data_IF_428400418358
#
_entry.id   IF_428400418358
#
_cell.length_a   1.000
_cell.length_b   1.000
_cell.length_c   1.000
_cell.angle_alpha   90.00
_cell.angle_beta   90.00
_cell.angle_gamma   90.00
#
_symmetry.space_group_name_H-M   'P 1'
#
loop_
_entity.id
_entity.type
_entity.pdbx_description
1 polymer ?
#
# COMPACT_ATOMS: atom_id res chain seq x y z
N UNK A 1 -73.27 3.63 -16.73
CA UNK A 1 -72.53 2.61 -15.31
C UNK A 1 -70.72 3.48 -15.44
N UNK A 2 -70.61 4.45 -14.76
CA UNK A 2 -69.26 4.99 -14.54
C UNK A 2 -68.22 4.04 -13.67
N UNK A 3 -67.32 3.13 -13.85
CA UNK A 3 -66.23 2.69 -13.10
C UNK A 3 -65.67 3.49 -12.42
N UNK A 4 -65.68 4.06 -11.10
CA UNK A 4 -64.56 4.90 -10.56
C UNK A 4 -63.12 4.59 -10.10
N UNK A 5 -62.30 4.76 -10.67
CA UNK A 5 -60.96 4.18 -10.23
C UNK A 5 -60.27 4.91 -8.85
N UNK A 6 -60.32 3.94 -7.84
CA UNK A 6 -59.85 4.55 -6.86
C UNK A 6 -58.49 4.59 -7.04
N UNK A 7 -57.80 5.70 -7.07
CA UNK A 7 -55.98 5.38 -6.92
C UNK A 7 -55.67 5.54 -5.17
N UNK A 8 -55.07 4.57 -4.73
CA UNK A 8 -54.76 4.34 -3.62
C UNK A 8 -53.34 4.63 -3.71
N UNK A 9 -53.12 6.36 -3.31
CA UNK A 9 -51.71 6.71 -3.11
C UNK A 9 -51.07 6.06 -1.72
N UNK A 10 -50.36 5.64 -1.98
CA UNK A 10 -49.62 4.79 -0.86
C UNK A 10 -48.35 5.94 -0.04
N UNK A 11 -48.89 7.20 0.67
CA UNK A 11 -47.95 7.84 0.78
C UNK A 11 -46.69 6.62 2.04
N UNK A 12 -45.54 6.58 1.24
CA UNK A 12 -44.45 6.44 1.76
C UNK A 12 -43.99 7.49 3.38
N UNK A 13 -44.57 7.25 3.71
CA UNK A 13 -43.67 8.26 5.43
C UNK A 13 -42.08 7.79 5.25
N UNK A 14 -40.82 9.11 4.66
CA UNK A 14 -40.04 8.76 4.99
C UNK A 14 -39.80 9.61 6.12
N UNK A 15 -39.73 8.21 7.09
CA UNK A 15 -39.69 8.86 8.21
C UNK A 15 -37.60 8.96 8.75
N UNK A 16 -37.65 10.17 8.44
CA UNK A 16 -35.69 10.89 8.74
C UNK A 16 -36.24 9.72 9.78
N UNK A 17 -35.59 8.67 10.08
CA UNK A 17 -34.53 8.33 10.86
C UNK A 17 -33.69 9.67 10.85
N UNK A 18 -33.49 10.26 12.03
CA UNK A 18 -32.53 11.08 12.43
C UNK A 18 -31.83 10.14 13.22
N UNK A 19 -30.83 9.83 11.91
CA UNK A 19 -29.75 8.29 12.74
C UNK A 19 -29.13 10.13 14.05
N UNK A 20 -29.12 9.80 14.62
CA UNK A 20 -27.69 10.80 15.94
C UNK A 20 -26.42 9.63 15.47
N UNK A 21 -25.80 10.61 14.18
CA UNK A 21 -24.32 10.63 14.13
C UNK A 21 -23.79 10.41 15.49
N UNK A 22 -22.90 9.84 15.93
CA UNK A 22 -22.42 9.23 16.82
C UNK A 22 -21.62 7.73 16.70
N UNK A 23 -21.55 7.46 18.40
CA UNK A 23 -21.37 6.12 18.55
C UNK A 23 -21.48 5.29 18.08
N UNK A 24 -20.89 3.96 17.28
CA UNK A 24 -20.82 3.12 16.69
C UNK A 24 -20.12 1.98 17.79
N UNK A 25 -20.98 0.68 18.34
CA UNK A 25 -20.47 -0.14 18.87
C UNK A 25 -20.15 -1.45 18.42
N UNK A 26 -19.82 -2.18 19.24
CA UNK A 26 -18.76 -3.48 18.92
C UNK A 26 -19.69 -4.21 17.83
N UNK A 27 -21.24 -4.09 18.08
CA UNK A 27 -22.20 -5.19 16.91
C UNK A 27 -22.24 -4.42 15.93
N UNK A 28 -22.27 -3.68 15.91
CA UNK A 28 -22.64 -2.42 14.96
C UNK A 28 -21.13 -2.35 13.54
N UNK A 29 -20.07 -2.34 14.64
CA UNK A 29 -18.74 -2.30 13.86
C UNK A 29 -18.74 -3.90 13.41
N UNK A 30 -19.57 -4.79 14.04
CA UNK A 30 -19.34 -6.59 13.53
C UNK A 30 -19.77 -6.30 12.41
N UNK A 31 -21.13 -5.98 12.25
CA UNK A 31 -21.68 -5.99 11.25
C UNK A 31 -21.38 -5.18 9.84
N UNK A 32 -20.64 -4.17 10.04
CA UNK A 32 -19.85 -3.12 9.03
C UNK A 32 -18.70 -4.18 8.32
N UNK A 33 -18.24 -4.89 9.64
CA UNK A 33 -17.22 -5.73 8.80
C UNK A 33 -17.55 -6.80 8.51
N UNK A 34 -18.88 -7.53 8.52
CA UNK A 34 -19.04 -8.52 7.69
C UNK A 34 -19.54 -7.97 6.59
N UNK A 35 -20.08 -6.84 6.89
CA UNK A 35 -20.68 -6.39 5.06
C UNK A 35 -19.82 -5.97 4.36
N UNK A 36 -18.90 -5.35 4.50
CA UNK A 36 -17.95 -5.16 4.04
C UNK A 36 -16.72 -6.72 3.14
N UNK A 37 -16.53 -7.75 4.31
CA UNK A 37 -15.91 -8.75 3.93
C UNK A 37 -17.09 -9.78 2.56
N UNK A 38 -18.34 -9.12 2.74
CA UNK A 38 -19.38 -9.64 1.82
C UNK A 38 -19.29 -9.12 0.37
N UNK A 39 -18.79 -7.84 0.29
CA UNK A 39 -19.31 -7.03 -0.37
C UNK A 39 -18.40 -6.47 -1.45
N UNK A 40 -17.30 -6.18 -0.30
CA UNK A 40 -16.40 -5.64 -1.06
C UNK A 40 -14.77 -5.91 -0.98
N UNK A 41 -14.30 -7.01 0.14
CA UNK A 41 -13.26 -7.45 0.64
C UNK A 41 -12.80 -8.35 -1.16
N UNK A 42 -11.66 -8.22 -0.83
CA UNK A 42 -10.51 -9.61 -2.02
C UNK A 42 -10.97 -10.78 -1.91
N UNK A 43 -11.31 -11.39 -2.81
CA UNK A 43 -11.65 -13.26 -2.96
C UNK A 43 -11.21 -13.49 -1.89
N UNK A 44 -9.88 -13.47 -1.28
CA UNK A 44 -9.25 -13.97 -0.36
C UNK A 44 -9.74 -14.27 0.69
N UNK A 45 -10.90 -13.18 1.40
CA UNK A 45 -11.70 -12.70 2.05
C UNK A 45 -13.03 -12.98 2.01
N UNK A 46 -13.79 -12.76 0.83
CA UNK A 46 -15.07 -12.82 0.21
C UNK A 46 -15.76 -13.94 1.22
N UNK A 47 -16.97 -13.79 1.48
CA UNK A 47 -17.77 -14.89 2.02
C UNK A 47 -17.37 -15.32 3.47
N UNK A 48 -16.16 -15.10 4.13
CA UNK A 48 -16.12 -15.46 5.58
C UNK A 48 -17.20 -15.13 5.95
N UNK A 49 -17.87 -16.87 7.10
CA UNK A 49 -19.19 -16.35 7.63
C UNK A 49 -19.12 -15.52 8.82
N UNK A 50 -19.32 -15.19 9.60
CA UNK A 50 -19.77 -14.23 10.81
C UNK A 50 -19.24 -14.61 11.94
N UNK A 51 -19.30 -15.77 11.87
CA UNK A 51 -18.62 -16.33 12.89
C UNK A 51 -17.08 -16.65 13.19
N UNK A 52 -16.68 -16.40 11.71
CA UNK A 52 -15.28 -16.15 11.33
C UNK A 52 -14.54 -14.51 12.18
N UNK A 53 -15.51 -13.75 11.93
CA UNK A 53 -14.88 -12.25 12.37
C UNK A 53 -14.79 -12.51 13.82
N UNK A 54 -13.17 -12.20 14.84
CA UNK A 54 -13.73 -11.86 16.21
C UNK A 54 -12.71 -10.74 16.44
N UNK A 55 -13.64 -9.68 17.62
CA UNK A 55 -13.20 -8.93 17.91
C UNK A 55 -11.43 -9.08 18.43
N UNK A 56 -10.54 -8.84 17.77
CA UNK A 56 -8.85 -8.79 18.46
C UNK A 56 -8.67 -7.07 19.25
N UNK A 57 -8.89 -6.03 18.77
CA UNK A 57 -8.91 -4.99 19.48
C UNK A 57 -9.45 -4.00 19.70
N UNK A 58 -10.02 -3.06 20.55
CA UNK A 58 -10.24 -2.36 20.57
C UNK A 58 -9.95 -1.09 21.19
N UNK A 59 -9.71 0.46 20.68
CA UNK A 59 -9.79 1.42 21.11
C UNK A 59 -10.02 2.77 21.49
N UNK A 60 -10.06 2.62 22.56
CA UNK A 60 -10.71 3.23 23.81
C UNK A 60 -10.44 5.09 23.05
N UNK A 61 -12.11 5.55 23.04
CA UNK A 61 -11.86 6.83 23.53
C UNK A 61 -11.74 7.98 24.37
N UNK A 62 -10.72 8.89 24.43
CA UNK A 62 -10.97 10.22 25.00
C UNK A 62 -12.08 10.80 25.80
N UNK A 63 -12.71 10.76 24.40
CA UNK A 63 -14.14 11.40 24.49
C UNK A 63 -15.40 10.91 24.91
N UNK A 64 -15.87 9.78 24.20
CA UNK A 64 -17.16 8.76 23.70
C UNK A 64 -17.07 7.54 23.45
N UNK A 65 -16.94 6.46 24.14
CA UNK A 65 -17.32 5.28 23.43
C UNK A 65 -15.68 4.75 22.88
N UNK A 66 -15.87 4.15 21.65
CA UNK A 66 -14.41 3.49 21.07
C UNK A 66 -13.69 4.12 19.63
N UNK A 67 -12.91 4.57 19.69
CA UNK A 67 -12.46 5.38 18.06
C UNK A 67 -12.47 4.16 16.97
N UNK A 68 -11.85 3.06 17.34
CA UNK A 68 -12.11 1.88 16.28
C UNK A 68 -12.46 0.98 16.92
N UNK A 69 -12.12 -0.02 15.95
CA UNK A 69 -12.71 -1.80 16.30
C UNK A 69 -11.96 -2.34 15.52
N UNK A 70 -10.73 -3.29 16.37
CA UNK A 70 -10.21 -4.48 15.26
C UNK A 70 -10.74 -5.58 14.80
N UNK A 71 -10.74 -6.62 14.24
CA UNK A 71 -11.61 -7.94 13.74
C UNK A 71 -10.45 -8.34 13.04
N UNK A 72 -9.77 -9.74 13.66
CA UNK A 72 -9.34 -10.39 12.83
C UNK A 72 -9.89 -11.69 12.11
N UNK A 73 -9.63 -12.41 11.24
CA UNK A 73 -10.72 -12.98 10.87
C UNK A 73 -10.06 -14.48 10.50
N UNK A 74 -10.86 -15.37 10.84
CA UNK A 74 -10.53 -17.12 11.23
C UNK A 74 -10.10 -17.35 9.29
N UNK A 75 -8.54 -17.88 9.45
CA UNK A 75 -8.03 -18.50 8.03
C UNK A 75 -7.02 -17.37 7.29
N UNK A 76 -7.24 -16.20 8.11
CA UNK A 76 -6.35 -14.92 7.60
C UNK A 76 -7.08 -13.93 7.38
N UNK A 77 -6.21 -12.40 7.59
CA UNK A 77 -6.76 -11.65 7.10
C UNK A 77 -7.37 -10.70 8.69
N UNK A 78 -7.63 -9.44 8.39
CA UNK A 78 -8.30 -8.97 9.49
C UNK A 78 -8.38 -6.93 9.01
N UNK A 79 -9.87 -6.73 9.68
CA UNK A 79 -10.30 -5.29 9.28
C UNK A 79 -10.51 -4.47 10.31
N UNK A 80 -10.36 -2.92 10.15
CA UNK A 80 -10.31 -1.85 11.48
C UNK A 80 -11.57 -1.59 10.37
N UNK A 81 -12.68 -1.01 12.17
CA UNK A 81 -13.71 -0.67 11.55
C UNK A 81 -13.95 0.61 12.75
N UNK A 82 -14.01 1.78 11.83
CA UNK A 82 -14.73 3.27 12.36
C UNK A 82 -15.39 3.02 14.09
N UNK A 83 -15.05 3.58 15.07
CA UNK A 83 -16.25 3.63 16.26
C UNK A 83 -17.02 4.86 16.16
N UNK A 84 -17.14 5.70 15.11
CA UNK A 84 -18.18 6.84 14.76
C UNK A 84 -18.14 7.25 13.86
N UNK A 85 -19.47 7.22 13.27
CA UNK A 85 -20.15 7.60 12.09
C UNK A 85 -19.86 8.79 11.10
N UNK A 86 -19.32 9.97 11.67
CA UNK A 86 -18.31 10.58 10.89
C UNK A 86 -16.93 10.08 10.26
N UNK A 87 -16.91 9.40 10.59
CA UNK A 87 -15.78 8.62 10.13
C UNK A 87 -15.89 7.61 9.22
N UNK A 88 -14.61 7.34 8.16
CA UNK A 88 -15.22 6.21 7.05
C UNK A 88 -15.29 5.03 7.71
N UNK A 89 -16.21 4.32 7.44
CA UNK A 89 -17.02 2.96 7.97
C UNK A 89 -15.59 1.79 8.32
N UNK A 90 -14.69 1.67 6.78
CA UNK A 90 -13.52 1.35 7.11
C UNK A 90 -12.86 2.09 6.91
N UNK A 91 -11.95 1.53 7.93
CA UNK A 91 -10.34 2.22 7.74
C UNK A 91 -9.38 1.71 7.35
N UNK A 92 -9.25 0.59 7.74
CA UNK A 92 -8.05 -0.03 6.72
C UNK A 92 -8.27 -1.84 6.66
N UNK A 93 -7.48 -2.71 5.81
CA UNK A 93 -8.23 -4.10 5.70
C UNK A 93 -6.64 -4.58 4.96
N UNK A 94 -6.50 -5.35 5.82
CA UNK A 94 -5.28 -6.66 4.98
C UNK A 94 -5.89 -8.12 4.78
N UNK A 95 -5.44 -8.97 3.48
CA UNK A 95 -5.93 -10.15 3.28
C UNK A 95 -5.01 -11.35 3.62
N UNK A 96 -4.24 -10.87 4.62
CA UNK A 96 -3.61 -11.67 5.38
C UNK A 96 -3.08 -11.80 7.11
N UNK A 97 -2.36 -12.71 7.69
CA UNK A 97 -2.53 -12.49 9.15
C UNK A 97 -3.37 -12.24 9.98
N UNK A 98 -2.82 -11.45 10.85
CA UNK A 98 -3.66 -11.31 11.92
C UNK A 98 -3.07 -9.77 12.60
N UNK A 99 -3.99 -9.18 13.39
CA UNK A 99 -3.56 -8.14 14.20
C UNK A 99 -2.67 -8.41 15.13
N UNK A 100 -1.57 -8.10 15.94
CA UNK A 100 -0.88 -7.83 16.56
C UNK A 100 -0.18 -6.67 16.92
N UNK A 101 -0.88 -6.11 17.93
CA UNK A 101 -0.27 -4.69 18.85
C UNK A 101 1.80 -4.73 18.91
N UNK A 102 1.36 -5.97 19.28
CA UNK A 102 3.20 -6.06 20.26
C UNK A 102 4.18 -6.32 19.11
N UNK A 103 3.67 -6.32 17.55
CA UNK A 103 4.77 -6.60 16.84
C UNK A 103 4.56 -5.52 15.38
N UNK A 104 3.57 -4.49 15.65
CA UNK A 104 3.26 -3.75 14.30
C UNK A 104 4.33 -2.54 14.57
N UNK A 105 4.74 -2.48 13.32
CA UNK A 105 5.73 -0.96 12.71
C UNK A 105 5.31 0.05 13.20
N UNK A 106 6.30 0.53 13.07
CA UNK A 106 6.34 2.09 13.84
C UNK A 106 5.01 3.26 12.73
N UNK A 107 5.45 3.13 11.54
CA UNK A 107 4.49 3.61 10.70
C UNK A 107 2.91 3.52 10.89
N UNK A 108 2.71 2.48 11.28
CA UNK A 108 1.70 1.81 11.25
C UNK A 108 0.89 1.99 12.40
N UNK A 109 1.64 2.15 13.68
CA UNK A 109 1.49 2.41 14.68
C UNK A 109 1.01 4.47 14.86
N UNK A 110 1.74 4.95 13.75
CA UNK A 110 1.47 6.22 13.32
C UNK A 110 -0.27 6.42 12.58
N UNK A 111 -0.23 5.41 11.88
CA UNK A 111 -1.69 5.59 10.97
C UNK A 111 -2.54 5.27 11.96
N UNK A 112 -2.10 4.92 12.76
CA UNK A 112 -3.83 4.23 13.78
C UNK A 112 -3.78 4.94 14.90
N UNK A 113 -2.77 5.95 15.05
CA UNK A 113 -3.10 7.55 16.18
C UNK A 113 -3.59 8.19 15.45
N UNK A 114 -3.15 8.53 13.78
CA UNK A 114 -3.81 9.36 13.16
C UNK A 114 -5.43 9.05 13.20
N UNK A 115 -5.71 7.85 12.92
CA UNK A 115 -7.38 7.66 13.20
C UNK A 115 -8.00 8.04 14.19
N UNK A 116 -7.40 7.70 15.35
CA UNK A 116 -7.61 7.88 16.99
C UNK A 116 -7.75 9.54 17.07
N UNK A 117 -6.67 10.20 16.56
CA UNK A 117 -6.94 11.51 17.02
C UNK A 117 -8.17 12.38 16.07
N UNK A 118 -8.01 11.72 14.97
CA UNK A 118 -9.28 12.40 13.97
C UNK A 118 -10.84 12.02 14.45
N UNK A 119 -10.97 10.87 15.16
CA UNK A 119 -12.02 10.56 15.39
C UNK A 119 -12.34 11.37 16.75
N UNK A 120 -11.21 10.69 17.45
CA UNK A 120 -11.80 11.91 18.66
C UNK A 120 -11.58 13.61 18.57
N UNK A 121 -11.48 13.85 17.65
CA UNK A 121 -11.22 15.40 17.53
C UNK A 121 -13.09 15.77 16.68
N UNK A 122 -13.34 15.02 16.02
CA UNK A 122 -14.52 14.68 15.22
C UNK A 122 -16.09 14.68 16.51
N UNK A 123 -15.70 13.25 17.92
CA UNK A 123 -16.38 13.08 18.36
C UNK A 123 -16.27 14.23 19.67
N UNK A 124 -15.40 15.31 19.55
CA UNK A 124 -15.34 16.34 20.27
C UNK A 124 -15.75 17.37 20.07
N UNK A 125 -16.06 17.47 18.51
CA UNK A 125 -16.56 19.23 17.79
C UNK A 125 -17.93 19.01 18.38
N UNK A 126 -18.34 20.65 18.55
CA UNK A 126 -19.26 21.16 18.80
C UNK A 126 -20.19 21.93 17.64
N UNK A 127 -19.10 22.13 16.99
CA UNK A 127 -20.01 22.77 15.70
C UNK A 127 -20.84 22.07 14.52
N UNK A 128 -20.74 22.86 13.57
CA UNK A 128 -21.74 21.98 12.51
C UNK A 128 -20.69 21.45 11.63
N UNK A 129 -20.43 20.08 11.43
CA UNK A 129 -20.44 19.33 10.40
C UNK A 129 -20.57 19.59 8.75
N UNK A 130 -20.01 19.37 8.15
CA UNK A 130 -20.38 18.97 6.32
C UNK A 130 -19.54 17.70 5.98
N UNK A 131 -20.19 17.10 4.83
CA UNK A 131 -19.78 15.79 4.28
C UNK A 131 -18.25 16.29 3.68
N UNK A 132 -17.67 15.56 3.58
CA UNK A 132 -16.12 15.39 2.31
C UNK A 132 -17.01 15.20 1.17
N UNK A 133 -16.12 16.38 0.03
CA UNK A 133 -16.20 16.06 -1.03
C UNK A 133 -15.84 14.36 -1.53
N UNK A 134 -16.72 13.71 -1.76
CA UNK A 134 -16.90 12.47 -2.76
C UNK A 134 -15.54 12.77 -3.56
N UNK A 135 -14.66 11.78 -3.37
CA UNK A 135 -13.47 11.80 -4.60
C UNK A 135 -13.78 11.38 -5.47
N UNK A 136 -12.66 12.06 -6.77
CA UNK A 136 -12.63 11.43 -8.26
C UNK A 136 -12.99 10.28 -8.45
N UNK A 137 -13.79 9.52 -9.39
CA UNK A 137 -13.47 8.04 -9.51
C UNK A 137 -12.52 7.69 -9.70
N UNK A 138 -12.09 6.60 -9.06
CA UNK A 138 -10.60 6.05 -8.61
C UNK A 138 -10.64 4.88 -9.71
N UNK A 139 -9.20 4.92 -10.26
CA UNK A 139 -8.92 3.12 -11.28
C UNK A 139 -8.47 2.79 -9.88
N UNK A 140 -8.73 1.51 -9.62
CA UNK A 140 -7.94 -0.09 -9.13
C UNK A 140 -6.82 -0.13 -9.60
N UNK A 141 -5.86 0.51 -8.85
CA UNK A 141 -4.68 -0.38 -9.09
C UNK A 141 -3.81 -1.25 -7.99
N UNK A 142 -3.93 -3.02 -8.49
CA UNK A 142 -3.29 -3.72 -7.93
C UNK A 142 -2.28 -3.62 -7.29
N UNK A 143 -1.62 -4.26 -6.22
CA UNK A 143 0.12 -4.03 -5.90
C UNK A 143 1.02 -3.80 -6.55
N UNK A 144 1.67 -3.26 -7.24
CA UNK A 144 2.81 -3.27 -8.11
C UNK A 144 4.09 -4.13 -7.66
N UNK A 145 4.16 -4.00 -6.74
CA UNK A 145 5.29 -4.36 -5.80
C UNK A 145 5.35 -6.21 -5.42
N UNK A 146 6.03 -6.88 -5.48
CA UNK A 146 5.73 -8.20 -5.25
C UNK A 146 6.61 -8.69 -4.14
N UNK A 147 7.39 -7.95 -3.72
CA UNK A 147 8.42 -8.23 -2.53
C UNK A 147 7.36 -7.98 -0.86
N UNK A 148 8.19 -8.90 -0.54
CA UNK A 148 8.34 -9.10 1.14
C UNK A 148 8.86 -8.81 1.80
N UNK A 149 10.03 -8.59 1.82
CA UNK A 149 11.40 -7.84 1.91
C UNK A 149 11.08 -7.00 3.77
N UNK A 150 12.10 -7.54 4.24
CA UNK A 150 12.51 -6.64 6.07
C UNK A 150 13.75 -6.21 6.34
N UNK A 151 13.84 -5.75 7.26
CA UNK A 151 15.35 -5.03 7.59
C UNK A 151 16.42 -5.74 7.62
N UNK A 152 16.11 -6.59 8.04
CA UNK A 152 16.98 -8.03 8.92
C UNK A 152 17.77 -9.02 7.52
N UNK A 153 18.16 -10.12 8.16
CA UNK A 153 18.67 -11.05 7.01
C UNK A 153 17.69 -11.77 6.05
N UNK A 154 17.97 -11.55 5.09
CA UNK A 154 19.25 -11.64 4.73
C UNK A 154 19.73 -10.00 4.33
N UNK A 155 18.51 -9.14 3.97
CA UNK A 155 18.68 -7.97 3.40
C UNK A 155 19.91 -7.11 4.40
N UNK A 156 20.09 -7.32 5.27
CA UNK A 156 21.06 -6.33 6.18
C UNK A 156 22.41 -6.98 6.41
N UNK A 157 22.75 -8.08 5.78
CA UNK A 157 24.17 -9.28 5.31
C UNK A 157 25.08 -8.02 5.42
N UNK A 158 25.53 -6.87 4.75
CA UNK A 158 26.43 -6.20 4.55
C UNK A 158 26.19 -4.84 4.74
N UNK A 159 25.41 -4.62 6.08
CA UNK A 159 25.23 -3.11 6.43
C UNK A 159 26.19 -3.13 7.87
N UNK A 160 26.69 -2.02 8.12
CA UNK A 160 27.91 -2.04 8.73
C UNK A 160 27.18 -2.40 10.17
N UNK A 161 28.07 -2.78 11.34
CA UNK A 161 28.38 -3.48 12.00
C UNK A 161 28.19 -2.44 13.31
N UNK A 162 27.17 -2.70 14.47
CA UNK A 162 27.25 -2.15 16.02
C UNK A 162 27.72 -3.42 16.76
N UNK A 163 28.81 -3.40 17.39
CA UNK A 163 28.99 -4.47 18.36
C UNK A 163 29.34 -5.60 17.30
N UNK A 164 28.93 -6.73 17.96
CA UNK A 164 28.40 -8.10 17.28
C UNK A 164 27.18 -8.06 15.89
N UNK A 165 26.66 -7.37 15.80
CA UNK A 165 25.11 -7.36 14.92
C UNK A 165 25.55 -6.31 14.13
N UNK A 166 24.99 -6.65 12.34
CA UNK A 166 24.37 -6.09 11.62
C UNK A 166 23.46 -5.21 11.85
N UNK A 167 23.41 -3.77 11.67
CA UNK A 167 22.79 -2.95 11.55
C UNK A 167 21.43 -3.07 10.78
N UNK A 168 20.09 -2.66 10.92
CA UNK A 168 18.69 -2.70 10.06
C UNK A 168 19.02 -2.67 8.89
N UNK A 169 18.40 -2.46 7.61
CA UNK A 169 19.02 -2.18 6.30
C UNK A 169 18.70 -0.60 6.50
N UNK A 170 17.19 -0.22 7.09
CA UNK A 170 16.79 1.59 7.22
C UNK A 170 15.14 1.34 6.41
N UNK A 171 14.76 1.64 6.82
CA UNK A 171 13.51 1.61 6.29
C UNK A 171 13.44 2.28 4.60
N UNK A 172 13.65 3.73 5.10
CA UNK A 172 14.00 4.36 3.33
C UNK A 172 14.90 3.59 2.52
N UNK A 173 16.13 3.03 2.95
CA UNK A 173 16.96 2.33 1.84
C UNK A 173 16.30 0.99 1.47
N UNK A 174 15.54 0.27 2.52
CA UNK A 174 14.47 -0.43 1.89
C UNK A 174 13.43 -0.44 1.33
N UNK A 175 12.82 0.00 1.30
CA UNK A 175 11.34 0.76 0.18
C UNK A 175 12.22 1.06 -1.13
N UNK A 176 13.40 1.75 -0.88
CA UNK A 176 14.37 2.04 -1.91
C UNK A 176 14.90 1.45 -2.95
N UNK A 177 15.40 0.02 -2.22
CA UNK A 177 15.67 -1.77 -2.75
C UNK A 177 14.57 -1.98 -3.09
N UNK A 178 13.17 -2.26 -3.06
CA UNK A 178 11.71 -2.02 -3.24
C UNK A 178 11.55 -2.01 -4.70
N UNK A 179 11.93 -0.56 -4.50
CA UNK A 179 11.41 0.10 -5.90
C UNK A 179 12.45 0.18 -7.16
N UNK A 180 13.60 -0.48 -6.48
CA UNK A 180 14.60 -0.49 -7.46
C UNK A 180 14.71 -2.23 -7.74
N UNK A 181 14.34 -3.00 -7.06
CA UNK A 181 13.66 -4.87 -7.56
C UNK A 181 12.11 -4.20 -8.84
N UNK A 182 11.33 -3.73 -8.24
CA UNK A 182 10.31 -3.83 -9.11
C UNK A 182 10.82 -3.22 -10.86
N UNK A 183 11.48 -2.23 -10.68
CA UNK A 183 12.39 -1.69 -12.02
C UNK A 183 13.32 -2.72 -12.73
N UNK A 184 13.81 -3.43 -11.68
CA UNK A 184 15.14 -4.02 -12.63
C UNK A 184 16.10 -3.07 -12.77
N UNK A 185 16.36 -1.75 -12.30
CA UNK A 185 16.94 -1.10 -12.52
C UNK A 185 17.46 0.17 -11.15
N UNK A 186 18.75 0.36 -11.18
CA UNK A 186 19.64 0.61 -12.47
C UNK A 186 20.27 -1.16 -12.68
N UNK A 187 21.38 -1.37 -13.32
CA UNK A 187 22.13 -2.47 -13.54
C UNK A 187 23.34 -2.83 -12.70
N UNK A 188 23.45 -1.74 -11.98
CA UNK A 188 24.82 -1.53 -11.23
C UNK A 188 24.77 -0.08 -10.57
N UNK A 189 25.53 -0.13 -9.71
CA UNK A 189 26.26 1.29 -9.05
C UNK A 189 27.69 1.33 -9.82
N UNK A 190 28.22 3.01 -9.60
CA UNK A 190 29.10 3.31 -9.36
C UNK A 190 30.05 3.09 -8.15
N UNK A 191 31.01 3.37 -7.87
CA UNK A 191 31.57 3.80 -6.92
C UNK A 191 31.09 4.68 -5.96
N UNK A 192 31.38 4.45 -4.62
CA UNK A 192 30.65 5.87 -3.89
C UNK A 192 31.63 6.04 -2.44
N UNK A 193 32.05 6.97 -2.30
CA UNK A 193 32.60 6.97 -1.27
C UNK A 193 32.09 6.92 0.10
N UNK A 194 33.72 6.98 1.31
CA UNK A 194 32.82 6.92 2.37
C UNK A 194 32.34 8.02 3.23
N UNK A 195 31.12 8.00 3.78
CA UNK A 195 30.45 8.82 5.04
C UNK A 195 30.89 8.59 6.35
N UNK A 196 30.97 9.44 6.95
CA UNK A 196 30.51 9.41 8.70
C UNK A 196 28.88 9.35 9.54
N UNK A 197 28.68 8.68 10.33
CA UNK A 197 28.03 8.60 11.15
C UNK A 197 27.80 8.85 12.40
N UNK A 198 27.30 10.09 12.48
CA UNK A 198 27.54 10.35 14.09
C UNK A 198 26.84 10.13 15.18
N UNK A 199 26.83 9.28 16.22
CA UNK A 199 25.89 8.79 17.40
C UNK A 199 25.57 6.80 16.87
N UNK A 200 26.00 6.71 15.29
CA UNK A 200 25.90 5.68 15.25
C UNK A 200 26.88 4.66 15.17
N UNK A 201 27.28 3.80 13.93
CA UNK A 201 28.25 3.49 13.27
C UNK A 201 29.40 3.86 13.44
N UNK A 202 29.85 4.69 13.25
CA UNK A 202 31.16 5.83 12.54
C UNK A 202 31.39 5.80 11.18
N UNK A 203 32.48 5.94 10.81
CA UNK A 203 32.50 5.68 9.12
C UNK A 203 32.18 4.57 8.57
N UNK A 204 31.47 4.63 7.93
CA UNK A 204 30.67 3.76 7.29
C UNK A 204 31.53 3.82 5.54
N UNK A 205 32.28 2.78 5.31
CA UNK A 205 33.49 2.28 4.33
C UNK A 205 32.69 2.91 2.56
N UNK A 206 33.48 3.47 1.95
CA UNK A 206 33.37 3.41 0.42
C UNK A 206 33.04 2.26 0.43
N UNK A 207 32.40 2.57 -1.20
CA UNK A 207 31.97 0.84 -1.94
C UNK A 207 32.31 1.27 -3.52
N UNK A 208 33.16 -0.22 -3.83
CA UNK A 208 33.46 0.06 -5.56
C UNK A 208 32.82 0.10 -6.04
N UNK A 209 32.62 0.15 -7.68
CA UNK A 209 31.80 -0.09 -8.60
C UNK A 209 30.98 -1.70 -8.40
N UNK A 210 29.67 -1.46 -8.49
CA UNK A 210 29.24 -2.83 -8.89
C UNK A 210 27.84 -3.32 -9.80
N UNK A 211 27.50 -4.44 -10.05
CA UNK A 211 26.28 -4.63 -10.75
C UNK A 211 24.86 -5.38 -10.02
N UNK A 212 23.94 -5.14 -10.02
CA UNK A 212 22.95 -6.16 -9.73
C UNK A 212 22.02 -7.08 -10.55
N UNK A 213 22.50 -8.43 -10.09
CA UNK A 213 22.52 -9.42 -10.77
C UNK A 213 20.40 -10.14 -9.85
N UNK A 214 19.42 -8.75 -10.46
CA UNK A 214 18.05 -9.05 -10.20
C UNK A 214 17.63 -10.59 -10.59
N UNK A 215 17.82 -11.44 -10.80
CA UNK A 215 17.37 -12.47 -11.48
C UNK A 215 17.38 -13.48 -10.50
N UNK A 216 18.80 -13.44 -9.51
CA UNK A 216 18.99 -13.93 -8.48
C UNK A 216 18.22 -13.42 -7.28
N UNK A 217 17.37 -12.93 -6.95
CA UNK A 217 17.07 -11.84 -5.89
C UNK A 217 15.73 -12.80 -6.07
N UNK A 218 15.12 -12.79 -4.85
CA UNK A 218 13.68 -13.62 -4.75
C UNK A 218 12.82 -12.47 -3.99
N UNK A 219 11.54 -12.81 -4.41
CA UNK A 219 10.46 -11.92 -3.85
C UNK A 219 10.24 -12.00 -2.45
N UNK A 220 10.90 -13.26 -1.55
CA UNK A 220 10.43 -13.34 -0.32
C UNK A 220 11.98 -14.53 0.15
N UNK A 221 12.36 -13.75 1.33
CA UNK A 221 13.45 -14.47 2.04
C UNK A 221 12.50 -15.37 3.41
N UNK A 222 11.58 -15.02 3.36
CA UNK A 222 11.13 -15.64 4.83
C UNK A 222 9.37 -15.89 4.62
N UNK A 223 9.36 -17.23 5.61
CA UNK A 223 8.06 -17.76 5.55
C UNK A 223 7.06 -16.71 6.60
N UNK A 224 5.59 -16.41 6.23
CA UNK A 224 4.58 -16.09 6.83
C UNK A 224 4.03 -17.06 7.29
N UNK A 225 3.82 -17.01 8.53
CA UNK A 225 2.40 -17.65 9.29
C UNK A 225 1.37 -16.45 9.18
N UNK A 226 0.37 -17.04 8.65
CA UNK A 226 -0.57 -15.84 8.57
C UNK A 226 -1.98 -15.93 9.83
N UNK A 227 -1.54 -17.21 10.48
CA UNK A 227 -2.56 -17.31 11.54
C UNK A 227 -1.86 -17.19 13.09
N UNK A 228 -0.28 -16.73 12.82
CA UNK A 228 0.51 -16.84 14.54
C UNK A 228 0.98 -14.88 13.91
N UNK A 229 0.91 -14.50 13.03
CA UNK A 229 1.85 -13.50 12.30
C UNK A 229 3.47 -14.00 12.49
N UNK A 230 3.27 -15.23 12.75
CA UNK A 230 4.89 -15.70 12.83
C UNK A 230 5.66 -15.30 11.36
N UNK A 231 7.46 -15.16 11.32
CA UNK A 231 8.20 -14.96 10.18
C UNK A 231 9.30 -15.37 10.81
N UNK A 232 9.58 -17.24 9.81
CA UNK A 232 10.84 -17.76 9.73
C UNK A 232 11.39 -17.29 8.60
N UNK A 233 12.89 -17.56 8.75
CA UNK A 233 13.79 -17.57 7.60
C UNK A 233 13.22 -18.71 6.79
N UNK A 234 12.85 -18.55 5.47
CA UNK A 234 13.07 -19.19 4.16
C UNK A 234 13.91 -20.11 3.58
N UNK A 235 13.75 -20.79 2.82
CA UNK A 235 14.76 -21.59 1.78
C UNK A 235 15.53 -20.18 1.14
N UNK A 236 16.98 -20.24 0.95
CA UNK A 236 17.04 -19.26 0.15
C UNK A 236 19.12 -19.64 -0.28
N UNK A 237 19.50 -19.45 -1.65
CA UNK A 237 20.72 -20.08 -1.42
C UNK A 237 21.85 -18.72 -1.20
N UNK A 238 22.85 -19.17 -1.17
CA UNK A 238 24.14 -18.19 -0.87
C UNK A 238 23.87 -16.84 -1.65
N UNK A 239 23.99 -17.37 -3.26
CA UNK A 239 24.13 -16.57 -3.94
C UNK A 239 22.38 -15.39 -4.27
N UNK A 240 21.45 -16.04 -3.59
CA UNK A 240 20.44 -15.08 -3.56
C UNK A 240 20.19 -13.98 -2.82
N UNK A 241 20.90 -14.47 -1.18
CA UNK A 241 21.28 -13.61 -0.08
C UNK A 241 21.72 -12.97 -0.39
N UNK A 242 23.53 -13.08 -1.09
CA UNK A 242 24.48 -11.81 -1.59
C UNK A 242 23.71 -10.59 -2.71
N UNK A 243 22.74 -11.34 -3.47
CA UNK A 243 22.01 -10.73 -4.59
C UNK A 243 21.16 -9.32 -3.78
N UNK A 244 20.36 -9.41 -2.97
CA UNK A 244 19.72 -8.81 -2.26
C UNK A 244 20.28 -8.05 -1.33
N UNK A 245 20.96 -8.46 -0.49
CA UNK A 245 21.89 -8.11 0.48
C UNK A 245 22.63 -6.84 -0.08
N UNK A 246 23.40 -7.07 -1.72
CA UNK A 246 24.41 -6.40 -2.49
C UNK A 246 23.77 -4.64 -2.94
N UNK A 247 22.42 -5.14 -3.40
CA UNK A 247 21.43 -3.83 -3.70
C UNK A 247 21.04 -3.57 -2.20
N UNK A 248 20.56 -4.03 -1.25
CA UNK A 248 20.09 -3.25 0.10
C UNK A 248 21.09 -2.31 0.63
N UNK A 249 22.54 -2.90 0.28
CA UNK A 249 23.45 -2.09 1.03
C UNK A 249 24.09 -0.68 0.18
N UNK A 250 23.64 -1.10 -1.34
CA UNK A 250 24.22 0.29 -2.23
C UNK A 250 23.34 1.26 -2.10
N UNK A 251 21.84 0.48 -1.97
CA UNK A 251 20.50 2.09 -1.56
C UNK A 251 20.89 2.52 -0.42
N UNK A 252 21.26 1.75 0.60
CA UNK A 252 21.57 2.54 1.88
C UNK A 252 22.76 3.07 1.98
N UNK A 253 24.01 2.77 1.20
CA UNK A 253 25.07 3.90 0.89
C UNK A 253 24.90 5.25 0.54
N UNK A 254 23.97 4.81 -0.56
CA UNK A 254 23.37 5.85 -1.39
C UNK A 254 22.57 6.99 -1.15
N UNK A 255 21.77 6.21 0.23
CA UNK A 255 20.71 7.27 1.26
C UNK A 255 21.27 7.97 1.68
N UNK A 256 22.96 7.44 2.13
CA UNK A 256 23.43 8.41 3.33
C UNK A 256 23.16 7.88 4.68
N UNK A 257 22.48 6.51 5.22
CA UNK A 257 22.13 5.75 5.77
C UNK A 257 22.51 5.62 7.24
N UNK A 258 22.05 6.49 8.21
CA UNK A 258 22.55 7.11 9.78
C UNK A 258 22.03 5.24 10.01
N UNK A 259 22.97 4.55 10.12
CA UNK A 259 23.31 3.17 10.35
C UNK A 259 23.63 3.28 11.84
N UNK A 260 23.20 1.94 12.71
CA UNK A 260 22.70 2.59 13.91
C UNK A 260 22.76 3.55 15.45
N UNK A 261 21.88 3.97 14.35
CA UNK A 261 21.86 5.77 15.32
C UNK A 261 21.20 5.67 16.63
N UNK A 262 20.20 4.41 16.35
CA UNK A 262 19.45 3.82 18.09
C UNK A 262 19.49 2.25 17.94
N UNK A 263 19.93 2.30 18.62
CA UNK A 263 20.75 0.68 18.86
C UNK A 263 21.10 -0.28 17.55
N UNK A 264 20.55 -0.83 17.00
CA UNK A 264 20.90 -1.62 15.95
C UNK A 264 20.09 -0.82 14.74
N UNK A 265 18.97 -0.05 15.16
CA UNK A 265 17.87 0.43 14.44
C UNK A 265 18.92 1.75 13.01
N UNK A 266 18.20 1.50 12.14
CA UNK A 266 18.73 2.78 11.03
C UNK A 266 17.83 3.71 10.34
N UNK A 267 18.17 4.70 9.59
CA UNK A 267 17.54 5.52 8.92
C UNK A 267 18.13 6.80 7.84
N UNK A 268 17.07 7.02 7.12
CA UNK A 268 17.71 7.78 6.32
C UNK A 268 16.41 8.92 6.36
N UNK A 269 17.10 10.32 5.46
CA UNK A 269 16.29 11.35 5.30
C UNK A 269 15.46 11.13 4.20
N UNK A 270 13.78 11.30 3.41
CA UNK A 270 13.75 11.55 2.26
C UNK A 270 14.65 12.19 1.42
N UNK A 271 14.92 13.38 1.72
CA UNK A 271 15.47 14.17 0.66
C UNK A 271 16.98 13.49 -0.04
N UNK A 272 17.74 12.26 0.97
CA UNK A 272 18.83 11.76 1.06
C UNK A 272 18.52 10.64 -0.10
N UNK A 273 17.25 10.03 0.23
CA UNK A 273 16.64 9.17 -0.87
C UNK A 273 16.44 9.10 -1.99
N UNK A 274 15.73 10.93 -2.40
CA UNK A 274 15.41 11.42 -3.89
C UNK A 274 16.88 11.29 -4.22
N UNK A 275 17.70 12.48 -3.69
CA UNK A 275 19.04 12.04 -4.28
C UNK A 275 20.13 10.84 -4.43
N UNK A 276 19.23 9.93 -3.40
CA UNK A 276 20.04 8.43 -4.39
C UNK A 276 18.93 7.73 -5.81
N UNK A 277 17.86 8.24 -5.38
CA UNK A 277 17.47 7.97 -7.08
C UNK A 277 18.20 8.54 -8.29
N UNK A 278 18.74 9.80 -7.53
CA UNK A 278 18.77 10.82 -9.29
C UNK A 278 19.92 10.14 -9.57
N UNK A 279 21.16 9.71 -8.42
CA UNK A 279 22.24 9.51 -8.22
C UNK A 279 22.31 7.95 -9.08
N UNK A 280 21.12 6.97 -8.86
CA UNK A 280 21.18 5.71 -9.70
C UNK A 280 20.21 5.85 -10.95
N UNK A 281 20.02 6.93 -11.85
CA UNK A 281 19.81 7.78 -12.79
C UNK A 281 18.55 7.33 -13.09
N UNK A 282 17.82 7.59 -12.03
CA UNK A 282 16.12 7.46 -12.01
C UNK A 282 15.91 8.96 -12.57
N UNK A 283 14.57 9.01 -13.17
CA UNK A 283 14.48 9.82 -14.18
C UNK A 283 14.60 11.68 -13.20
N UNK A 284 14.83 12.86 -13.96
CA UNK A 284 15.11 13.96 -13.47
C UNK A 284 14.69 14.71 -12.98
N UNK A 285 13.35 14.23 -13.39
CA UNK A 285 11.69 14.83 -13.23
C UNK A 285 11.18 14.60 -11.82
N UNK A 286 11.85 13.38 -11.06
CA UNK A 286 11.56 12.90 -9.55
C UNK A 286 11.53 13.82 -8.34
N UNK A 287 10.59 13.83 -7.73
CA UNK A 287 10.15 15.11 -6.87
C UNK A 287 9.83 14.46 -5.44
N UNK A 288 10.68 15.60 -4.93
CA UNK A 288 10.05 15.64 -3.05
C UNK A 288 8.92 16.23 -3.03
N UNK A 289 7.34 15.69 -2.60
CA UNK A 289 6.86 16.73 -2.52
C UNK A 289 6.21 16.35 -0.65
N UNK A 290 5.60 17.50 -0.48
CA UNK A 290 5.03 17.38 1.38
C UNK A 290 3.53 17.55 1.12
N UNK A 291 2.54 16.83 2.36
CA UNK A 291 1.19 17.49 2.38
C UNK A 291 1.38 19.03 3.14
N UNK A 292 2.18 18.64 3.99
CA UNK A 292 2.65 20.30 4.75
C UNK A 292 4.04 20.21 4.45
N UNK A 293 4.68 20.60 3.27
CA UNK A 293 5.94 20.61 3.13
C UNK A 293 7.14 21.46 3.95
N UNK A 294 7.60 20.60 4.25
CA UNK A 294 9.16 21.20 4.63
C UNK A 294 10.02 21.65 3.75
N UNK A 295 10.86 22.51 3.75
CA UNK A 295 11.82 23.39 3.02
C UNK A 295 12.47 22.64 1.76
N UNK A 296 12.72 21.22 2.09
CA UNK A 296 13.79 20.57 1.38
C UNK A 296 12.25 19.81 0.12
N UNK A 297 11.26 20.19 0.00
CA UNK A 297 10.07 19.37 -0.99
C UNK A 297 10.03 20.69 -1.79
N UNK A 298 9.60 20.40 -3.55
CA UNK A 298 9.94 20.84 -4.65
C UNK A 298 8.66 22.05 -4.25
N UNK A 299 7.56 21.65 -3.64
CA UNK A 299 6.45 22.55 -3.45
C UNK A 299 6.19 23.22 -2.36
N UNK A 300 7.92 23.88 -1.45
CA UNK A 300 7.78 24.70 -0.59
C UNK A 300 6.52 25.45 -0.35
N UNK A 301 5.86 25.78 0.38
CA UNK A 301 5.46 27.26 0.64
C UNK A 301 3.56 26.82 -0.14
N UNK A 302 3.29 25.30 -0.88
CA UNK A 302 1.81 25.31 -1.46
C UNK A 302 1.68 23.91 -0.28
N UNK A 303 0.61 24.04 -0.13
CA UNK A 303 0.22 22.95 0.79
C UNK A 303 -1.07 22.33 -0.22
N UNK A 304 -0.58 20.75 0.00
CA UNK A 304 -2.07 19.73 -1.01
C UNK A 304 -3.05 20.03 0.00
N UNK A 305 -4.23 19.97 -0.77
CA UNK A 305 -5.72 19.54 0.23
C UNK A 305 -5.68 17.64 0.18
N UNK A 306 -6.37 16.76 0.58
CA UNK A 306 -6.18 15.81 0.80
C UNK A 306 -6.48 14.92 -0.48
N UNK A 307 -7.61 15.47 -1.13
CA UNK A 307 -8.22 15.20 -2.37
C UNK A 307 -6.89 15.05 -3.53
N UNK A 308 -6.47 16.29 -3.72
CA UNK A 308 -5.21 16.37 -4.53
C UNK A 308 -3.99 15.74 -4.26
N UNK A 309 -3.68 15.53 -3.03
CA UNK A 309 -2.43 14.10 -2.53
C UNK A 309 -3.10 12.94 -3.00
N UNK A 310 -4.82 12.42 -2.50
CA UNK A 310 -4.50 10.98 -3.64
C UNK A 310 -4.79 11.27 -4.91
N UNK A 311 -4.44 12.19 -5.06
CA UNK A 311 -5.03 11.97 -7.13
C UNK A 311 -3.55 12.32 -7.35
N UNK A 312 -2.64 12.90 -7.15
CA UNK A 312 -1.17 12.74 -7.19
C UNK A 312 -0.47 11.05 -7.04
N UNK A 313 -1.27 10.07 -5.89
CA UNK A 313 -0.90 9.19 -5.47
C UNK A 313 -1.68 8.38 -6.35
N UNK A 314 -2.52 8.93 -7.16
CA UNK A 314 -3.59 7.34 -7.67
C UNK A 314 -2.86 7.63 -9.42
N UNK A 315 -2.59 9.11 -9.61
CA UNK A 315 -1.52 9.09 -10.94
C UNK A 315 -0.41 8.40 -11.03
N UNK A 316 0.53 7.98 -10.48
CA UNK A 316 1.68 7.67 -9.87
C UNK A 316 1.05 5.91 -10.22
N UNK A 317 0.71 5.61 -9.37
CA UNK A 317 -0.10 4.12 -9.52
C UNK A 317 -0.75 3.55 -10.31
N UNK A 318 -1.42 4.47 -11.51
CA UNK A 318 -2.09 4.05 -12.46
C UNK A 318 -1.15 4.28 -13.84
N UNK A 319 -0.33 4.67 -13.67
CA UNK A 319 1.26 5.17 -14.44
C UNK A 319 2.28 4.23 -14.25
N UNK A 320 1.63 3.13 -13.63
CA UNK A 320 2.27 1.83 -13.15
C UNK A 320 3.88 2.20 -12.12
N UNK A 321 3.67 3.59 -11.14
CA UNK A 321 4.80 3.68 -10.55
C UNK A 321 4.52 3.65 -9.30
N UNK A 322 5.67 2.96 -8.57
CA UNK A 322 5.42 2.78 -6.74
C UNK A 322 5.91 3.85 -6.63
N UNK A 323 4.56 4.37 -5.17
CA UNK A 323 5.53 5.39 -4.57
C UNK A 323 6.28 5.19 -3.30
N UNK A 324 7.30 6.13 -3.10
CA UNK A 324 7.95 6.00 -1.96
C UNK A 324 7.42 7.13 -0.79
N UNK A 325 6.95 6.86 0.26
CA UNK A 325 6.09 7.21 1.26
C UNK A 325 7.10 7.55 2.65
N UNK A 326 6.84 8.30 2.63
CA UNK A 326 7.09 8.98 3.82
C UNK A 326 6.29 9.48 5.28
N UNK A 327 6.44 9.46 6.43
CA UNK A 327 5.86 9.99 7.51
C UNK A 327 6.92 10.41 8.41
N UNK A 328 7.20 11.80 8.05
CA UNK A 328 8.18 12.53 9.35
C UNK A 328 7.68 13.11 10.51
N UNK A 329 7.61 12.12 11.76
CA UNK A 329 7.29 12.59 12.99
C UNK A 329 8.84 13.07 13.48
N UNK A 330 8.91 14.03 14.60
CA UNK A 330 9.96 14.37 14.95
C UNK A 330 10.68 13.30 16.04
N UNK A 331 10.11 12.23 16.67
CA UNK A 331 10.48 11.15 17.64
C UNK A 331 10.89 9.68 16.36
N UNK A 332 9.62 9.24 15.44
CA UNK A 332 9.85 8.10 14.64
C UNK A 332 9.50 8.06 13.79
N UNK A 333 10.11 8.74 12.70
CA UNK A 333 9.96 9.04 10.98
C UNK A 333 10.08 7.86 10.80
N UNK A 334 9.37 7.40 9.61
CA UNK A 334 8.92 5.91 8.93
C UNK A 334 9.16 5.80 7.45
N UNK A 335 9.72 5.26 6.68
CA UNK A 335 9.29 4.92 5.18
C UNK A 335 9.23 3.54 4.45
N UNK A 336 8.36 3.66 3.57
CA UNK A 336 7.35 2.45 2.75
C UNK A 336 7.04 2.93 1.85
N UNK A 337 6.82 1.75 0.88
CA UNK A 337 6.43 1.66 -0.47
C UNK A 337 4.57 1.56 -0.28
N UNK A 338 4.24 3.00 -1.34
CA UNK A 338 2.65 3.12 -1.25
C UNK A 338 2.40 2.05 -3.11
N UNK A 339 2.21 1.09 -3.35
CA UNK A 339 2.15 0.35 -4.10
C UNK A 339 0.73 -0.16 -5.13
N UNK A 340 -0.35 0.22 -4.30
CA UNK A 340 -2.04 -0.06 -4.89
C UNK A 340 -2.97 1.15 -4.56
N UNK A 341 -4.16 1.18 -4.98
CA UNK A 341 -5.08 2.05 -4.52
C UNK A 341 -6.12 1.25 -5.12
N UNK A 342 -7.44 1.04 -4.08
CA UNK A 342 -8.40 0.82 -4.45
C UNK A 342 -9.47 1.40 -4.90
N UNK A 343 -10.83 0.80 -5.29
CA UNK A 343 -12.07 1.95 -6.12
C UNK A 343 -12.46 2.81 -4.38
N UNK A 344 -12.03 2.45 -3.55
CA UNK A 344 -12.78 3.28 -2.67
C UNK A 344 -11.74 4.60 -2.30
N UNK A 345 -10.79 3.92 -2.77
CA UNK A 345 -9.29 5.07 -2.21
C UNK A 345 -8.75 4.66 -1.01
N UNK A 346 -8.45 3.52 -0.89
CA UNK A 346 -7.44 2.77 0.16
C UNK A 346 -6.30 2.69 -0.46
N UNK A 347 -4.99 3.14 0.25
CA UNK A 347 -3.89 2.89 -0.53
C UNK A 347 -3.08 1.55 -0.21
N UNK A 348 -2.80 0.80 -0.48
CA UNK A 348 -2.05 -0.11 -0.48
C UNK A 348 -0.81 -0.17 0.05
N UNK A 349 -0.20 -0.43 1.40
CA UNK A 349 1.07 -0.19 1.72
C UNK A 349 1.85 -1.53 2.36
N UNK A 350 2.98 -1.12 1.42
CA UNK A 350 4.03 -2.24 1.80
C UNK A 350 4.83 -1.48 3.17
N UNK A 351 4.84 -1.95 4.18
CA UNK A 351 5.57 -1.83 5.04
C UNK A 351 6.94 -1.92 5.06
N UNK A 352 7.76 -2.90 4.87
CA UNK A 352 9.03 -3.07 4.44
C UNK A 352 9.24 -4.06 5.84
N UNK A 353 8.35 -4.86 6.15
CA UNK A 353 8.10 -5.49 7.65
C UNK A 353 7.84 -6.90 7.54
N UNK A 354 8.20 -7.59 6.32
CA UNK A 354 7.97 -9.00 6.43
C UNK A 354 6.71 -9.59 5.55
N UNK A 355 5.43 -8.80 5.07
CA UNK A 355 4.67 -9.13 4.97
C UNK A 355 3.55 -8.82 6.06
N UNK A 356 3.98 -8.54 7.26
CA UNK A 356 3.17 -8.49 8.55
C UNK A 356 2.76 -6.97 7.79
N UNK A 357 1.24 -6.98 8.52
CA UNK A 357 0.62 -5.90 8.30
C UNK A 357 0.59 -5.04 6.92
N UNK A 358 1.13 -5.88 5.98
CA UNK A 358 1.04 -5.11 4.28
C UNK A 358 -0.93 -5.43 4.32
N UNK A 359 -1.52 -3.95 3.48
CA UNK A 359 -2.66 -4.11 3.38
C UNK A 359 -3.32 -2.64 3.30
N UNK A 360 -4.48 -2.58 3.34
CA UNK A 360 -4.94 -1.24 2.18
C UNK A 360 -5.56 -0.46 3.63
N UNK A 361 -5.69 0.71 3.60
CA UNK A 361 -5.38 2.37 4.13
C UNK A 361 -5.85 3.16 3.85
N UNK A 362 -6.82 3.94 4.25
CA UNK A 362 -7.48 4.89 4.49
C UNK A 362 -6.66 6.27 5.19
N UNK A 363 -6.29 6.78 4.18
CA UNK A 363 -5.17 8.06 4.10
C UNK A 363 -5.75 9.04 5.56
N UNK A 364 -6.56 9.05 5.40
CA UNK A 364 -7.21 9.74 7.01
C UNK A 364 -8.68 8.91 7.47
N UNK A 365 -9.00 8.62 8.97
CA UNK A 365 -10.26 8.34 9.03
C UNK A 365 -11.60 9.41 8.71
N UNK A 366 -11.82 10.65 8.52
CA UNK A 366 -12.76 11.29 8.11
C UNK A 366 -13.52 11.38 7.03
N UNK A 367 -15.30 11.13 7.40
CA UNK A 367 -15.98 11.27 6.34
C UNK A 367 -16.55 13.06 6.47
N UNK A 368 -16.46 13.59 7.41
CA UNK A 368 -16.90 14.97 7.54
C UNK A 368 -15.70 15.88 8.08
N UNK A 369 -15.94 17.26 7.90
CA UNK A 369 -15.01 18.52 8.19
C UNK A 369 -16.41 19.54 9.24
N UNK A 370 -15.54 20.65 9.75
CA UNK A 370 -16.04 21.24 10.54
C UNK A 370 -16.72 22.33 9.12
N UNK A 371 -17.65 22.36 9.46
CA UNK A 371 -18.13 23.54 8.20
C UNK A 371 -17.87 25.17 8.10
N UNK A 372 -17.35 25.53 7.08
CA UNK A 372 -17.08 26.69 6.47
C UNK A 372 -15.01 26.90 6.69
N UNK A 373 -14.54 25.28 7.11
CA UNK A 373 -13.40 25.25 7.16
C UNK A 373 -13.08 24.19 6.10
N UNK A 374 -12.19 24.28 4.99
CA UNK A 374 -11.78 23.05 4.26
C UNK A 374 -10.49 22.14 4.64
N UNK A 375 -10.42 22.81 5.30
CA UNK A 375 -7.88 22.75 5.50
C UNK A 375 -8.13 22.35 6.50
N UNK A 376 -8.84 22.24 7.91
CA UNK A 376 -8.32 22.40 9.49
C UNK A 376 -8.08 20.97 9.97
N UNK A 377 -8.67 20.13 9.40
CA UNK A 377 -8.29 18.55 9.74
C UNK A 377 -7.33 18.26 9.17
N UNK A 378 -6.21 18.67 10.19
CA UNK A 378 -4.65 18.53 8.98
C UNK A 378 -4.46 16.89 9.90
N UNK A 379 -3.75 16.70 8.34
CA UNK A 379 -3.04 14.86 8.90
C UNK A 379 -1.84 15.17 9.53
N UNK A 380 -2.00 15.81 10.50
CA UNK A 380 -0.91 16.23 11.71
C UNK A 380 -0.33 15.41 12.56
N UNK A 381 -0.38 14.08 12.13
CA UNK A 381 0.55 13.37 13.14
C UNK A 381 1.99 13.67 13.20
N UNK A 382 2.30 14.54 11.87
CA UNK A 382 4.13 14.16 11.25
C UNK A 382 3.61 14.80 9.57
N UNK A 383 4.70 15.03 9.28
CA UNK A 383 4.54 15.50 7.56
C UNK A 383 4.81 14.18 7.19
N UNK A 384 3.52 14.54 6.20
CA UNK A 384 3.42 13.41 5.02
C UNK A 384 4.01 13.83 3.86
N UNK A 385 5.28 13.09 3.49
CA UNK A 385 6.41 13.25 1.86
C UNK A 385 6.37 12.17 1.31
N UNK A 386 5.92 12.36 -0.11
CA UNK A 386 6.09 11.18 -1.03
C UNK A 386 7.75 11.82 -2.19
N UNK A 387 8.18 10.60 -2.44
CA UNK A 387 8.56 10.97 -4.00
C UNK A 387 8.21 10.32 -5.01
N UNK A 388 7.44 11.25 -6.03
CA UNK A 388 7.14 11.07 -7.33
C UNK A 388 7.90 10.80 -8.63
N UNK A 389 7.46 10.37 -9.36
CA UNK A 389 7.90 10.14 -10.74
C UNK A 389 8.82 9.31 -10.33
N UNK A 390 9.33 8.31 -10.28
CA UNK A 390 9.71 6.76 -10.12
C UNK A 390 9.81 6.18 -10.85
N UNK A 391 10.48 6.74 -11.70
CA UNK A 391 10.60 5.49 -12.95
C UNK A 391 12.37 5.73 -13.58
N UNK A 392 12.60 4.67 -14.67
CA UNK A 392 13.58 4.54 -14.62
C UNK A 392 14.15 5.93 -16.27
N UNK A 393 13.41 5.86 -17.18
CA UNK A 393 13.48 6.86 -18.41
C UNK A 393 11.97 6.35 -19.35
N UNK A 394 11.49 8.01 -19.69
CA UNK A 394 10.49 7.14 -20.43
C UNK A 394 10.45 6.37 -21.47
N UNK A 395 9.63 5.45 -21.69
CA UNK A 395 9.60 4.10 -22.51
C UNK A 395 10.62 2.91 -22.01
N UNK A 396 10.89 2.91 -20.87
CA UNK A 396 11.87 1.52 -20.05
C UNK A 396 10.79 1.23 -19.84
N UNK A 397 10.98 -0.09 -20.37
CA UNK A 397 10.30 -1.59 -20.11
C UNK A 397 10.99 -2.31 -19.21
N UNK A 398 10.27 -3.15 -18.22
CA UNK A 398 11.16 -4.00 -16.96
C UNK A 398 11.41 -5.22 -17.56
N UNK A 399 12.67 -5.25 -17.28
CA UNK A 399 13.24 -6.71 -18.07
C UNK A 399 12.61 -7.76 -16.79
N UNK A 400 12.16 -8.89 -17.94
CA UNK A 400 11.23 -10.04 -17.89
C UNK A 400 10.15 -10.19 -16.98
N UNK A 401 9.53 -8.62 -16.88
CA UNK A 401 7.97 -8.69 -16.99
C UNK A 401 7.30 -8.52 -18.09
N UNK A 402 7.89 -9.39 -19.18
CA UNK A 402 6.94 -10.45 -20.31
C UNK A 402 6.41 -11.31 -19.20
N UNK A 403 4.84 -11.68 -19.08
CA UNK A 403 4.43 -12.36 -18.51
C UNK A 403 4.84 -13.76 -18.67
N UNK A 404 5.23 -14.69 -17.76
CA UNK A 404 5.41 -16.12 -17.93
C UNK A 404 4.56 -17.29 -18.49
N UNK A 405 4.48 -16.89 -19.99
CA UNK A 405 3.64 -17.97 -20.53
C UNK A 405 3.40 -17.06 -22.18
N UNK A 406 2.70 -17.44 -22.84
CA UNK A 406 2.10 -16.50 -24.02
C UNK A 406 0.88 -15.77 -23.69
N UNK A 407 1.17 -14.38 -24.08
CA UNK A 407 0.42 -13.25 -24.52
C UNK A 407 -0.81 -13.96 -24.47
N UNK A 408 -2.40 -13.90 -23.75
CA UNK A 408 -3.46 -14.59 -24.37
C UNK A 408 -3.66 -16.34 -23.77
N UNK A 409 -2.69 -16.29 -23.11
CA UNK A 409 -3.04 -17.52 -22.90
C UNK A 409 -3.57 -17.80 -21.16
N UNK A 410 -4.77 -17.60 -21.41
CA UNK A 410 -5.84 -17.43 -19.96
C UNK A 410 -5.57 -18.43 -18.43
N UNK A 411 -5.76 -19.33 -19.24
CA UNK A 411 -6.08 -20.68 -18.82
C UNK A 411 -4.65 -21.72 -18.49
N UNK A 412 -3.63 -20.91 -18.86
CA UNK A 412 -2.41 -21.45 -18.51
C UNK A 412 -1.89 -22.62 -18.88
N UNK A 413 -2.46 -23.50 -20.11
CA UNK A 413 -1.70 -24.23 -20.90
C UNK A 413 -0.94 -24.53 -21.93
N UNK A 414 -0.44 -23.04 -22.06
CA UNK A 414 0.64 -23.00 -23.04
C UNK A 414 0.24 -23.04 -24.20
N UNK A 415 -1.13 -22.41 -24.82
CA UNK A 415 -1.64 -22.31 -26.17
C UNK A 415 -2.56 -21.17 -26.07
N UNK A 416 -2.16 -20.55 -27.59
CA UNK A 416 -3.64 -19.43 -27.01
C UNK A 416 -4.40 -19.78 -28.21
N UNK A 417 -5.15 -19.70 -27.58
CA UNK A 417 -7.04 -20.94 -28.34
C UNK A 417 -8.14 -20.08 -27.64
N UNK A 418 -9.37 -20.99 -28.51
CA UNK A 418 -10.72 -20.58 -28.05
C UNK A 418 -10.74 -21.13 -26.66
N UNK A 419 -10.14 -21.83 -26.02
CA UNK A 419 -10.16 -22.21 -24.30
C UNK A 419 -9.73 -21.27 -23.43
N UNK A 420 -8.87 -20.10 -23.73
CA UNK A 420 -9.09 -18.75 -23.08
C UNK A 420 -9.86 -17.64 -23.26
N UNK A 421 -10.65 -17.80 -24.47
CA UNK A 421 -11.31 -16.48 -24.67
C UNK A 421 -12.47 -17.34 -23.92
N UNK A 422 -13.19 -18.53 -23.54
CA UNK A 422 -13.77 -19.18 -22.35
C UNK A 422 -13.68 -18.57 -21.54
N UNK A 423 -12.37 -18.92 -20.81
CA UNK A 423 -12.01 -18.57 -19.61
C UNK A 423 -12.21 -16.97 -18.98
N UNK A 424 -11.60 -16.46 -19.76
CA UNK A 424 -12.26 -14.63 -20.01
C UNK A 424 -13.47 -14.79 -19.84
N UNK A 425 -14.27 -14.85 -20.75
CA UNK A 425 -15.57 -15.30 -20.66
C UNK A 425 -16.29 -15.30 -19.16
N UNK A 426 -15.49 -16.50 -19.07
CA UNK A 426 -16.35 -17.28 -17.42
C UNK A 426 -15.37 -16.48 -16.43
N UNK A 427 -14.11 -15.68 -16.36
CA UNK A 427 -13.65 -14.40 -15.75
C UNK A 427 -14.72 -13.96 -15.44
N UNK A 428 -15.13 -12.67 -16.63
CA UNK A 428 -16.37 -11.68 -16.30
C UNK A 428 -17.72 -12.20 -15.73
N UNK A 429 -18.18 -13.26 -16.43
CA UNK A 429 -19.73 -13.47 -15.87
C UNK A 429 -19.73 -14.06 -14.97
N UNK A 430 -18.77 -14.44 -14.08
CA UNK A 430 -18.39 -14.99 -12.87
C UNK A 430 -18.02 -13.57 -11.57
N UNK A 431 -18.04 -12.73 -12.43
CA UNK A 431 -17.75 -11.14 -11.46
C UNK A 431 -16.33 -11.53 -11.10
N UNK A 432 -15.03 -12.15 -12.03
CA UNK A 432 -13.74 -12.03 -11.16
C UNK A 432 -13.79 -13.45 -10.46
N UNK A 433 -14.44 -14.35 -10.27
CA UNK A 433 -14.08 -15.27 -9.56
C UNK A 433 -13.56 -16.67 -10.28
N UNK A 434 -14.04 -16.59 -11.43
CA UNK A 434 -13.29 -17.84 -12.34
C UNK A 434 -11.62 -17.44 -12.29
N UNK A 435 -10.74 -18.67 -12.16
CA UNK A 435 -9.43 -18.62 -12.04
C UNK A 435 -8.75 -18.54 -13.49
N UNK A 436 -8.27 -17.61 -13.41
CA UNK A 436 -7.55 -17.08 -15.02
C UNK A 436 -5.98 -16.34 -14.54
N UNK A 437 -4.66 -16.96 -15.68
CA UNK A 437 -3.63 -16.08 -15.23
C UNK A 437 -4.15 -14.61 -15.97
N UNK A 438 -4.30 -13.27 -14.78
CA UNK A 438 -4.84 -11.92 -15.11
C UNK A 438 -4.00 -11.46 -16.08
N UNK A 439 -2.01 -11.58 -15.81
CA UNK A 439 -1.49 -10.67 -16.57
C UNK A 439 -1.18 -11.31 -18.25
N UNK A 440 -1.70 -12.83 -18.13
CA UNK A 440 -1.59 -13.39 -20.20
C UNK A 440 -2.90 -12.66 -20.28
N UNK A 441 -3.64 -12.77 -19.96
CA UNK A 441 -5.43 -12.04 -19.64
C UNK A 441 -5.53 -10.85 -20.91
N UNK A 442 -5.29 -10.00 -19.86
CA UNK A 442 -5.24 -8.66 -20.08
C UNK A 442 -4.40 -8.38 -21.59
N UNK A 443 -4.65 -8.68 -22.79
CA UNK A 443 -4.31 -8.40 -23.93
C UNK A 443 -3.62 -7.09 -24.37
N UNK A 444 -4.97 -5.94 -24.03
CA UNK A 444 -4.51 -4.71 -24.61
C UNK A 444 -4.26 -3.95 -23.64
N UNK A 445 -3.66 -4.13 -22.26
CA UNK A 445 -2.72 -3.63 -21.43
C UNK A 445 -4.08 -2.88 -20.95
N UNK A 446 -5.17 -2.77 -21.15
CA UNK A 446 -5.72 -1.64 -20.33
C UNK A 446 -6.07 -1.47 -18.64
N UNK A 447 -5.45 -2.71 -18.42
CA UNK A 447 -5.37 -3.06 -16.36
C UNK A 447 -7.34 -3.92 -15.81
N UNK A 448 -7.98 -4.29 -17.17
CA UNK A 448 -8.59 -4.56 -17.24
C UNK A 448 -9.29 -6.05 -17.73
N UNK A 449 -9.25 -7.32 -17.71
CA UNK A 449 -9.26 -8.42 -18.19
C UNK A 449 -10.92 -8.69 -18.41
N UNK A 450 -11.28 -7.82 -19.87
CA UNK A 450 -12.80 -8.13 -20.29
C UNK A 450 -13.32 -8.48 -21.65
N UNK A 451 -14.34 -7.91 -22.35
CA UNK A 451 -14.71 -8.67 -23.58
C UNK A 451 -13.41 -8.07 -24.66
N UNK A 452 -12.61 -6.73 -24.30
CA UNK A 452 -11.82 -6.06 -25.55
C UNK A 452 -10.63 -7.07 -25.55
N UNK A 453 -10.06 -7.85 -24.28
CA UNK A 453 -9.14 -8.74 -24.08
C UNK A 453 -9.84 -10.47 -25.19
N UNK A 454 -10.93 -10.48 -25.14
CA UNK A 454 -11.86 -11.70 -25.55
C UNK A 454 -11.86 -11.15 -27.36
N UNK A 455 -12.20 -10.00 -27.72
CA UNK A 455 -11.75 -9.54 -28.88
C UNK A 455 -10.54 -9.51 -29.86
N UNK A 456 -9.13 -9.12 -28.98
CA UNK A 456 -7.94 -9.46 -29.05
C UNK A 456 -7.75 -10.89 -29.24
N UNK A 457 -8.06 -11.57 -28.58
CA UNK A 457 -7.65 -12.69 -28.54
C UNK A 457 -7.86 -13.79 -30.06
N UNK A 458 -9.28 -13.43 -30.08
CA UNK A 458 -10.12 -13.93 -31.11
C UNK A 458 -9.22 -13.18 -32.81
N UNK A 459 -9.06 -12.60 -32.45
CA UNK A 459 -8.22 -11.28 -33.67
C UNK A 459 -7.20 -12.06 -34.03
N UNK A 460 -6.59 -12.47 -32.75
CA UNK A 460 -5.40 -13.13 -32.98
C UNK A 460 -5.34 -14.79 -33.83
N UNK A 461 -6.30 -15.78 -33.09
CA UNK A 461 -6.69 -16.85 -33.51
C UNK A 461 -6.82 -16.96 -34.89
N UNK A 462 -7.68 -15.95 -35.66
CA UNK A 462 -7.87 -15.91 -36.70
C UNK A 462 -6.98 -15.47 -37.62
N UNK A 463 -5.77 -14.38 -37.53
CA UNK A 463 -4.79 -13.51 -38.83
C UNK A 463 -3.62 -13.72 -37.90
N UNK A 464 -3.37 -14.49 -37.16
CA UNK A 464 -2.18 -14.51 -36.36
C UNK A 464 -0.89 -13.42 -36.06
N UNK A 465 -1.39 -12.79 -35.39
CA UNK A 465 -0.98 -11.25 -35.13
C UNK A 465 -1.80 -10.51 -34.17
N UNK A 466 -1.37 -9.71 -32.98
CA UNK A 466 -1.74 -8.93 -32.27
C UNK A 466 -1.69 -7.30 -32.63
#
# INVERSE_FOLDING_TARGET
>A
MKISKLFLLAALAATSLSVNAGNVDANAARMAAARFLHQKAPVSLKGAPSSAIQLAYTEDSKVEGNDYYVFNITGGGWVIIAGDDHAKEVLAYGDKGSFDLNNMPASMQGQLKLYKDQIEAVKGFKGQLAPNKAPNRITAVQPLTKTTWGQSEPMNRFTPMKGSEHTAVGCGPLAMAQIMYYWKYPEGSEAMSSYYVYGGTGTVPALDATTFDYSKMLKAYTIFNPETNGVSLGTYTEEEAVAVATLCRYAGHACKTRYGNSGTSSGAYSYDQLAAFKFFGYNDGAELIGIDPSYYCSNYGHKYTKEEWLELISVELNANRPVAYHNVDFVDGHAWVVDGIDADGLLHMNWGFYERFNGWFQLDALSFHPYGDSEVWNFSGGANEMIINLFPYEGYVIPGDEPEGLLGDADGDGVVGIADVTAIIDYVLSEGTATINFDLSDVDEDGVVGIADVTAILDYILNGAW
#
